data_IF_706918309305
#
_entry.id   IF_706918309305
#
_cell.length_a   1.000
_cell.length_b   1.000
_cell.length_c   1.000
_cell.angle_alpha   90.00
_cell.angle_beta   90.00
_cell.angle_gamma   90.00
#
_symmetry.space_group_name_H-M   'P 1'
#
loop_
_entity.id
_entity.type
_entity.pdbx_description
1 polymer ?
#
# COMPACT_ATOMS: atom_id res chain seq x y z
N UNK A 1 -30.29 -9.48 -91.80
CA UNK A 1 -29.00 -8.85 -91.90
C UNK A 1 -28.20 -8.17 -91.21
N UNK A 2 -28.16 -8.29 -90.34
CA UNK A 2 -27.39 -7.26 -89.01
C UNK A 2 -26.21 -7.68 -88.57
N UNK A 3 -25.18 -7.03 -89.21
CA UNK A 3 -23.66 -7.37 -88.52
C UNK A 3 -23.61 -6.60 -87.18
N UNK A 4 -23.42 -7.17 -86.01
CA UNK A 4 -22.78 -6.41 -84.93
C UNK A 4 -21.78 -6.55 -84.74
N UNK A 5 -21.02 -5.10 -84.59
CA UNK A 5 -19.43 -5.12 -83.95
C UNK A 5 -18.76 -5.39 -82.36
N UNK A 6 -18.31 -5.88 -82.56
CA UNK A 6 -17.87 -5.68 -81.23
C UNK A 6 -17.13 -4.52 -80.37
N UNK A 7 -17.66 -3.96 -79.19
CA UNK A 7 -16.85 -2.58 -78.44
C UNK A 7 -15.69 -3.28 -77.72
N UNK A 8 -14.73 -2.66 -78.24
CA UNK A 8 -13.21 -2.56 -76.67
C UNK A 8 -13.70 -1.82 -75.87
N UNK A 9 -13.32 -3.04 -75.14
CA UNK A 9 -13.47 -2.18 -73.13
C UNK A 9 -11.71 -1.54 -73.45
N UNK A 10 -11.78 -0.63 -72.16
CA UNK A 10 -10.73 0.33 -71.96
C UNK A 10 -10.52 -0.18 -70.86
N UNK A 11 -8.98 -0.57 -70.96
CA UNK A 11 -7.45 -0.85 -70.12
C UNK A 11 -7.56 0.30 -68.99
N UNK A 12 -7.67 -0.50 -67.67
CA UNK A 12 -7.56 0.13 -66.80
C UNK A 12 -5.95 0.31 -65.92
N UNK A 13 -5.96 1.39 -66.20
CA UNK A 13 -4.08 1.49 -65.81
C UNK A 13 -4.29 1.31 -64.22
N UNK A 14 -3.37 0.10 -63.52
CA UNK A 14 -2.87 0.25 -62.04
C UNK A 14 -2.06 1.38 -61.37
N UNK A 15 -2.72 2.25 -60.42
CA UNK A 15 -1.71 2.59 -60.10
C UNK A 15 -0.42 2.26 -59.14
N UNK A 16 0.53 3.04 -59.14
CA UNK A 16 1.84 2.18 -59.03
C UNK A 16 2.19 2.85 -57.75
N UNK A 17 2.46 1.70 -56.69
CA UNK A 17 2.17 1.31 -55.12
C UNK A 17 3.81 2.45 -54.51
N UNK A 18 3.19 3.50 -54.12
CA UNK A 18 4.56 4.11 -53.41
C UNK A 18 4.80 3.53 -52.22
N UNK A 19 6.30 3.67 -51.80
CA UNK A 19 6.94 3.22 -51.02
C UNK A 19 6.32 3.96 -49.12
N UNK A 20 5.74 2.90 -48.38
CA UNK A 20 5.07 3.44 -46.91
C UNK A 20 6.14 3.18 -46.07
N UNK A 21 6.84 4.69 -46.28
CA UNK A 21 7.29 5.18 -44.97
C UNK A 21 6.67 4.67 -43.56
N UNK A 22 7.40 3.72 -42.63
CA UNK A 22 7.10 3.12 -41.91
C UNK A 22 7.83 4.43 -40.74
N UNK A 23 6.97 5.04 -40.17
CA UNK A 23 7.40 6.54 -39.08
C UNK A 23 7.32 5.53 -38.10
N UNK A 24 8.78 5.13 -37.66
CA UNK A 24 8.67 4.57 -35.92
C UNK A 24 8.09 5.90 -35.11
N UNK A 25 7.08 5.87 -34.27
CA UNK A 25 6.40 6.63 -33.06
C UNK A 25 6.90 6.31 -32.11
N UNK A 26 8.63 6.38 -31.82
CA UNK A 26 8.64 6.31 -29.93
C UNK A 26 7.65 7.19 -29.27
N UNK A 27 6.64 5.96 -28.76
CA UNK A 27 5.73 6.46 -27.65
C UNK A 27 6.68 6.78 -26.06
N UNK A 28 6.83 7.74 -26.30
CA UNK A 28 7.40 8.18 -24.58
C UNK A 28 6.44 8.16 -24.24
N UNK A 29 6.67 7.02 -23.31
CA UNK A 29 5.49 7.19 -21.66
C UNK A 29 5.88 7.64 -21.05
N UNK A 30 5.56 8.75 -20.60
CA UNK A 30 5.41 10.26 -20.03
C UNK A 30 5.27 9.39 -18.54
N UNK A 31 5.87 8.95 -17.30
CA UNK A 31 5.49 8.55 -16.38
C UNK A 31 4.69 9.56 -15.44
N UNK A 32 2.85 9.57 -15.62
CA UNK A 32 2.69 10.74 -14.67
C UNK A 32 1.86 9.83 -13.49
N UNK A 33 3.03 9.63 -13.01
CA UNK A 33 3.00 9.67 -11.69
C UNK A 33 1.68 10.24 -10.51
N UNK A 34 0.95 9.68 -10.43
CA UNK A 34 -0.70 9.76 -10.19
C UNK A 34 -0.16 10.54 -8.93
N UNK A 35 -1.08 11.74 -8.48
CA UNK A 35 -1.05 12.98 -7.32
C UNK A 35 -0.82 12.33 -5.91
N UNK A 36 -1.13 10.91 -5.93
CA UNK A 36 -1.00 10.29 -4.77
C UNK A 36 -0.14 10.77 -3.55
N UNK A 37 1.49 10.72 -4.26
CA UNK A 37 2.52 10.70 -3.66
C UNK A 37 2.94 12.12 -3.15
N UNK A 38 2.44 12.85 -3.81
CA UNK A 38 2.73 14.88 -3.88
C UNK A 38 2.41 14.74 -2.20
N UNK A 39 1.40 14.57 -1.39
CA UNK A 39 1.43 14.37 -0.07
C UNK A 39 2.28 14.25 1.31
N UNK A 40 3.23 13.27 0.86
CA UNK A 40 3.91 12.87 1.75
C UNK A 40 5.80 13.13 1.69
N UNK A 41 5.86 14.46 0.28
CA UNK A 41 6.82 15.25 0.08
C UNK A 41 8.28 14.24 0.09
N UNK A 42 7.71 13.40 -1.28
CA UNK A 42 8.42 12.08 -1.21
C UNK A 42 9.95 12.69 -2.30
N UNK A 43 11.18 12.65 -2.06
CA UNK A 43 12.09 12.87 -2.52
C UNK A 43 12.00 12.14 -4.44
N UNK A 44 13.28 12.44 -5.41
CA UNK A 44 12.91 11.74 -6.53
C UNK A 44 13.73 11.07 -6.09
N UNK A 45 14.98 10.82 -5.36
CA UNK A 45 15.66 9.36 -5.20
C UNK A 45 14.55 8.33 -4.41
N UNK A 46 13.70 8.88 -3.60
CA UNK A 46 12.72 8.32 -2.65
C UNK A 46 11.90 7.23 -3.54
N UNK A 47 11.32 8.34 -4.58
CA UNK A 47 10.03 7.78 -5.96
C UNK A 47 10.79 6.77 -6.57
N UNK A 48 12.22 7.04 -7.26
CA UNK A 48 12.96 5.76 -7.84
C UNK A 48 12.95 4.74 -7.32
N UNK A 49 13.24 5.06 -5.69
CA UNK A 49 13.29 3.69 -5.22
C UNK A 49 12.31 2.64 -5.10
N UNK A 50 11.01 3.52 -4.91
CA UNK A 50 9.66 3.26 -4.68
C UNK A 50 9.23 2.37 -5.81
N UNK A 51 9.62 3.25 -7.01
CA UNK A 51 9.27 2.79 -8.33
C UNK A 51 10.06 1.70 -8.80
N UNK A 52 11.07 1.12 -8.16
CA UNK A 52 12.03 -0.32 -8.70
C UNK A 52 11.45 -0.71 -7.73
N UNK A 53 10.17 -1.07 -6.44
CA UNK A 53 9.48 -1.67 -5.56
C UNK A 53 10.57 -1.80 -3.83
N UNK A 54 11.28 -0.90 -3.97
CA UNK A 54 11.66 -0.92 -2.31
C UNK A 54 10.63 -0.56 -1.78
N UNK A 55 10.48 -0.75 -0.24
CA UNK A 55 9.93 0.22 0.84
C UNK A 55 10.51 1.06 1.39
N UNK A 56 10.23 2.50 0.89
CA UNK A 56 10.81 3.71 1.22
C UNK A 56 10.39 3.74 3.22
N UNK A 57 10.72 4.45 3.91
CA UNK A 57 11.01 4.95 5.21
C UNK A 57 11.32 6.04 5.23
N UNK A 58 10.60 7.10 5.96
CA UNK A 58 10.43 8.17 6.42
C UNK A 58 10.54 8.11 7.96
N UNK A 59 11.09 9.48 8.15
CA UNK A 59 11.23 9.55 9.91
C UNK A 59 9.77 11.44 10.18
N UNK A 60 8.74 10.17 9.65
CA UNK A 60 7.66 10.92 9.75
C UNK A 60 6.57 10.13 10.93
N UNK A 61 6.00 10.57 11.94
CA UNK A 61 5.46 10.41 12.94
C UNK A 61 3.92 10.51 12.60
N UNK A 62 2.77 9.96 12.64
CA UNK A 62 1.40 10.25 12.90
C UNK A 62 0.96 11.41 13.36
N UNK A 63 -0.13 12.38 12.90
CA UNK A 63 -0.04 13.77 13.45
C UNK A 63 -0.41 13.88 14.85
N UNK A 64 -0.99 12.58 15.63
CA UNK A 64 -1.34 12.44 16.66
C UNK A 64 -0.36 11.50 17.64
N UNK A 65 1.07 11.79 17.31
CA UNK A 65 2.09 11.07 18.38
C UNK A 65 2.83 12.40 18.68
N UNK A 66 2.89 11.53 20.45
CA UNK A 66 3.79 12.44 21.12
C UNK A 66 5.19 12.84 20.41
N UNK A 67 6.19 13.84 20.97
CA UNK A 67 7.30 14.37 20.57
C UNK A 67 8.56 12.98 21.28
N UNK A 68 7.54 12.03 22.14
CA UNK A 68 8.93 11.21 22.93
C UNK A 68 8.20 9.54 22.15
N UNK A 69 7.69 9.37 21.41
CA UNK A 69 7.39 8.23 20.42
C UNK A 69 8.27 8.24 19.62
N UNK A 70 8.93 6.77 19.51
CA UNK A 70 9.52 5.66 18.32
C UNK A 70 8.62 5.74 17.20
N UNK A 71 9.32 5.63 16.07
CA UNK A 71 8.43 4.74 14.90
C UNK A 71 8.37 5.73 13.85
N UNK A 72 7.88 5.65 12.61
CA UNK A 72 8.01 6.57 11.61
C UNK A 72 6.96 5.91 10.41
N UNK A 73 6.82 6.03 8.97
CA UNK A 73 5.87 5.99 7.97
C UNK A 73 6.53 5.32 6.99
N UNK A 74 6.10 3.83 6.77
CA UNK A 74 6.80 3.14 5.50
C UNK A 74 5.87 3.56 4.34
N UNK A 75 6.29 3.07 3.11
CA UNK A 75 5.80 3.31 1.78
C UNK A 75 6.21 2.62 1.04
N UNK A 76 4.97 1.46 0.22
CA UNK A 76 5.38 0.54 -0.96
C UNK A 76 4.12 1.14 -1.46
N UNK A 77 4.56 0.31 -3.10
CA UNK A 77 3.80 -0.16 -4.01
C UNK A 77 3.49 -1.71 -3.79
N UNK A 78 2.05 -2.15 -3.65
CA UNK A 78 1.29 -3.35 -4.14
C UNK A 78 0.33 -3.81 -5.49
N UNK A 79 1.19 -4.81 -5.86
CA UNK A 79 0.90 -5.33 -7.04
C UNK A 79 -1.20 -5.36 -6.90
N UNK A 80 -1.88 -4.72 -6.67
CA UNK A 80 -3.37 -5.46 -6.69
C UNK A 80 -3.86 -4.09 -6.31
N UNK A 81 -5.61 -4.40 -6.70
CA UNK A 81 -5.98 -3.04 -6.78
C UNK A 81 -6.48 -2.72 -5.15
N UNK A 82 -6.65 -1.63 -4.95
CA UNK A 82 -6.80 -0.67 -3.37
C UNK A 82 -8.02 -1.53 -2.88
N UNK A 83 -8.92 -1.94 -3.63
CA UNK A 83 -10.30 -2.47 -2.56
C UNK A 83 -9.58 -4.13 -2.20
N UNK A 84 -8.82 -4.52 -2.86
CA UNK A 84 -8.25 -5.93 -2.35
C UNK A 84 -6.74 -5.79 -0.88
N UNK A 85 -6.50 -4.89 -1.22
CA UNK A 85 -5.23 -4.00 -0.27
C UNK A 85 -6.17 -3.98 1.40
N UNK A 86 -7.44 -3.06 0.60
CA UNK A 86 -8.49 -2.68 2.20
C UNK A 86 -8.94 -4.39 2.39
N UNK A 87 -9.53 -4.84 1.82
CA UNK A 87 -9.86 -6.09 2.69
C UNK A 87 -8.97 -7.21 3.04
N UNK A 88 -7.97 -7.06 3.28
CA UNK A 88 -7.06 -7.52 3.81
C UNK A 88 -6.56 -6.72 5.17
N UNK A 89 -6.78 -5.23 5.18
CA UNK A 89 -6.40 -4.28 6.20
C UNK A 89 -7.58 -4.68 7.49
N UNK A 90 -8.56 -4.68 6.74
CA UNK A 90 -10.02 -4.51 7.76
C UNK A 90 -10.33 -6.25 8.12
N UNK A 91 -9.54 -7.07 7.63
CA UNK A 91 -9.44 -8.52 8.22
C UNK A 91 -8.67 -8.31 9.56
N UNK A 92 -8.78 -8.35 10.61
CA UNK A 92 -8.53 -7.94 12.08
C UNK A 92 -7.78 -8.86 12.48
N UNK A 93 -8.81 -10.07 12.46
CA UNK A 93 -8.09 -11.52 12.61
C UNK A 93 -6.67 -12.06 12.39
N UNK A 94 -6.40 -11.57 10.57
CA UNK A 94 -5.85 -12.03 9.98
C UNK A 94 -4.80 -11.01 9.71
N UNK A 95 -4.25 -9.98 10.85
CA UNK A 95 -3.48 -9.21 10.86
C UNK A 95 -1.88 -10.09 11.42
N UNK A 96 -1.93 -10.83 12.27
CA UNK A 96 -0.72 -12.00 12.45
C UNK A 96 0.23 -12.27 11.46
N UNK A 97 -0.85 -12.17 10.06
CA UNK A 97 -0.33 -12.79 8.66
C UNK A 97 0.71 -12.11 8.64
N UNK A 98 0.36 -10.75 9.41
CA UNK A 98 1.52 -9.61 8.06
C UNK A 98 1.75 -8.65 9.02
N UNK A 99 1.92 -8.41 10.72
CA UNK A 99 2.69 -7.90 11.44
C UNK A 99 3.76 -8.82 12.02
N UNK A 100 4.95 -8.30 11.97
CA UNK A 100 5.89 -9.34 12.54
C UNK A 100 5.95 -9.72 13.40
N UNK A 101 5.16 -9.24 14.83
CA UNK A 101 5.65 -9.47 16.19
C UNK A 101 4.16 -9.55 16.87
N UNK A 102 2.94 -9.60 15.95
CA UNK A 102 1.85 -9.95 16.39
C UNK A 102 1.58 -11.21 16.68
N UNK A 103 0.87 -11.64 17.46
CA UNK A 103 1.09 -13.59 17.67
C UNK A 103 -0.63 -13.89 17.29
N UNK A 104 -1.08 -12.83 17.75
CA UNK A 104 -2.95 -13.56 17.80
C UNK A 104 -3.62 -11.85 17.68
N UNK A 105 -4.29 -11.52 16.89
CA UNK A 105 -5.67 -10.60 16.95
C UNK A 105 -7.13 -11.43 16.92
N UNK A 106 -7.77 -10.51 18.03
CA UNK A 106 -8.98 -10.96 18.15
C UNK A 106 -9.97 -9.69 18.02
N UNK A 107 -11.52 -9.71 17.36
CA UNK A 107 -12.33 -8.76 17.57
C UNK A 107 -12.86 -8.66 18.48
N UNK A 108 -12.99 -8.22 18.71
CA UNK A 108 -13.61 -7.96 20.54
C UNK A 108 -15.18 -7.35 20.35
N UNK A 109 -14.92 -5.85 19.27
CA UNK A 109 -16.39 -5.20 19.25
C UNK A 109 -16.15 -4.38 17.71
N UNK A 110 -17.02 -4.43 17.66
CA UNK A 110 -17.02 -3.53 16.14
C UNK A 110 -18.56 -3.21 15.50
N UNK A 111 -18.35 -1.71 15.74
CA UNK A 111 -19.77 -0.70 15.00
C UNK A 111 -18.94 -0.12 13.59
N UNK A 112 -20.52 0.48 13.16
CA UNK A 112 -20.22 1.46 11.82
C UNK A 112 -19.05 2.29 11.71
N UNK A 113 -18.37 2.77 12.80
CA UNK A 113 -17.59 3.48 12.50
C UNK A 113 -16.21 3.54 13.49
N UNK A 114 -15.88 2.14 14.05
CA UNK A 114 -15.14 1.60 15.28
C UNK A 114 -14.62 0.49 15.08
N UNK A 115 -13.96 -0.15 15.58
CA UNK A 115 -13.52 -1.64 16.04
C UNK A 115 -12.41 -1.99 16.97
N UNK A 116 -13.17 -2.47 18.32
CA UNK A 116 -11.95 -2.62 19.53
C UNK A 116 -11.29 -4.05 19.12
N UNK A 117 -9.74 -4.34 19.09
CA UNK A 117 -9.07 -5.29 18.38
C UNK A 117 -8.39 -5.63 20.02
N UNK A 118 -8.21 -6.96 20.42
CA UNK A 118 -7.55 -7.29 21.33
C UNK A 118 -6.23 -8.03 20.43
N UNK A 119 -5.16 -7.41 20.79
CA UNK A 119 -3.39 -7.85 20.09
C UNK A 119 -3.19 -8.91 20.92
N UNK A 120 -2.24 -9.20 20.73
CA UNK A 120 -0.86 -10.16 21.56
C UNK A 120 0.27 -10.05 20.48
N UNK A 121 1.61 -9.48 21.47
CA UNK A 121 2.67 -9.11 20.88
C UNK A 121 3.66 -10.10 21.19
N UNK A 122 4.43 -10.66 20.87
CA UNK A 122 5.61 -11.89 21.13
C UNK A 122 6.96 -10.88 21.65
N UNK A 123 7.78 -10.37 22.74
CA UNK A 123 8.80 -10.29 22.85
C UNK A 123 9.93 -10.73 23.32
N UNK A 124 10.65 -11.56 22.83
CA UNK A 124 11.66 -12.50 22.96
C UNK A 124 11.05 -13.63 23.66
N UNK A 125 10.89 -14.21 25.09
CA UNK A 125 10.03 -15.64 25.59
C UNK A 125 8.62 -14.90 26.14
N UNK A 126 8.50 -13.56 25.79
CA UNK A 126 7.21 -12.86 26.62
C UNK A 126 5.86 -12.44 25.52
N UNK A 127 4.98 -12.60 26.06
CA UNK A 127 3.68 -11.89 25.71
C UNK A 127 3.31 -10.89 26.21
N UNK A 128 2.69 -9.72 25.62
CA UNK A 128 2.11 -9.02 26.10
C UNK A 128 0.66 -8.40 25.32
N UNK A 129 -0.40 -8.41 26.01
CA UNK A 129 -1.68 -7.98 25.44
C UNK A 129 -2.24 -6.46 25.48
N UNK A 130 -2.79 -6.11 24.81
CA UNK A 130 -3.64 -4.85 24.24
C UNK A 130 -4.55 -4.82 23.73
N UNK A 131 -4.92 -3.63 23.71
CA UNK A 131 -6.08 -3.45 22.82
C UNK A 131 -6.48 -2.00 22.23
N UNK A 132 -6.66 -1.80 20.79
CA UNK A 132 -6.13 -0.87 20.24
C UNK A 132 -7.95 -0.48 19.86
N UNK A 133 -8.29 0.66 19.79
CA UNK A 133 -9.16 1.15 18.91
C UNK A 133 -8.89 1.57 17.51
N UNK A 134 -9.44 0.88 16.61
CA UNK A 134 -9.60 1.03 15.04
C UNK A 134 -10.68 2.02 14.52
N UNK A 135 -10.21 2.87 13.89
CA UNK A 135 -11.44 3.54 12.87
C UNK A 135 -11.51 3.29 11.72
N UNK A 136 -11.54 2.55 10.76
CA UNK A 136 -11.80 2.07 9.27
C UNK A 136 -13.18 3.07 8.65
N UNK A 137 -12.35 3.97 7.53
CA UNK A 137 -12.88 4.99 7.05
C UNK A 137 -12.84 4.32 5.46
N UNK A 138 -13.70 3.66 4.91
CA UNK A 138 -13.76 2.83 3.92
C UNK A 138 -13.86 3.58 1.71
N UNK A 139 -14.17 4.92 2.19
CA UNK A 139 -14.24 6.06 1.41
C UNK A 139 -12.74 6.42 1.23
N UNK A 140 -12.31 6.66 1.75
CA UNK A 140 -11.19 7.26 1.71
C UNK A 140 -9.88 6.04 2.13
N UNK A 141 -9.91 4.61 2.32
CA UNK A 141 -9.29 3.70 2.77
C UNK A 141 -8.11 3.86 3.53
N UNK A 142 -8.52 4.41 5.04
CA UNK A 142 -7.86 4.53 5.35
C UNK A 142 -8.02 4.53 7.19
N UNK A 143 -7.15 3.55 7.53
CA UNK A 143 -7.71 3.24 9.07
C UNK A 143 -6.62 3.93 9.77
N UNK A 144 -7.01 4.46 10.76
CA UNK A 144 -6.48 5.14 11.72
C UNK A 144 -6.75 4.31 12.90
N UNK A 145 -5.77 4.38 14.25
CA UNK A 145 -5.47 3.73 15.93
C UNK A 145 -5.26 4.23 16.20
N UNK A 146 -5.35 4.19 17.70
CA UNK A 146 -4.84 4.22 18.55
C UNK A 146 -4.65 2.94 20.00
N UNK A 147 -3.62 3.49 21.02
CA UNK A 147 -4.45 2.46 22.24
C UNK A 147 -5.62 2.74 23.32
N UNK A 148 -6.26 1.74 23.30
CA UNK A 148 -7.22 1.58 24.19
C UNK A 148 -7.21 2.42 25.40
N UNK A 149 -7.44 3.49 26.06
CA UNK A 149 -6.78 3.86 27.77
C UNK A 149 -7.91 2.86 28.37
N UNK A 150 -9.12 2.34 28.33
CA UNK A 150 -10.50 1.78 29.21
C UNK A 150 -9.90 0.32 29.06
N UNK A 151 -8.79 -0.40 28.31
CA UNK A 151 -7.93 -1.67 29.27
C UNK A 151 -6.81 -1.29 29.12
N UNK A 152 -6.42 -2.00 30.48
CA UNK A 152 -5.19 -2.08 30.99
C UNK A 152 -4.05 -2.73 29.92
N UNK A 153 -2.10 -2.44 29.97
CA UNK A 153 -1.48 -3.03 29.55
C UNK A 153 -0.54 -2.52 29.93
N UNK A 154 0.59 -3.82 30.25
CA UNK A 154 1.48 -3.68 30.67
C UNK A 154 3.20 -3.31 29.67
N UNK A 155 2.74 -3.38 28.55
CA UNK A 155 3.76 -2.84 27.78
C UNK A 155 3.48 -1.07 26.87
N UNK A 156 2.63 -1.17 25.97
CA UNK A 156 2.98 -0.41 25.69
C UNK A 156 2.22 1.34 26.40
N UNK A 157 3.07 2.46 26.31
CA UNK A 157 2.15 3.63 26.73
C UNK A 157 1.67 5.08 25.70
N UNK A 158 2.17 4.19 24.52
CA UNK A 158 1.00 4.88 23.40
C UNK A 158 1.76 4.10 22.01
N UNK A 159 0.52 3.61 21.27
CA UNK A 159 0.72 3.05 19.98
C UNK A 159 -0.84 3.68 19.34
N UNK A 160 -0.39 4.67 18.07
CA UNK A 160 -1.19 5.46 17.27
C UNK A 160 -0.98 5.12 16.39
N UNK A 161 -1.38 5.95 14.82
CA UNK A 161 -1.01 5.21 13.80
C UNK A 161 -1.94 5.32 12.80
N UNK A 162 -1.94 4.82 11.49
CA UNK A 162 -2.82 4.93 10.07
C UNK A 162 -1.90 3.69 9.15
N UNK A 163 -3.32 3.47 8.19
CA UNK A 163 -2.89 2.94 7.42
C UNK A 163 -3.41 3.66 6.58
N UNK A 164 -2.88 3.81 4.98
CA UNK A 164 -3.58 4.59 3.77
C UNK A 164 -3.62 3.62 2.96
N UNK A 165 -4.11 3.63 1.92
CA UNK A 165 -4.66 2.72 0.31
C UNK A 165 -4.67 3.58 -0.73
N UNK A 166 -3.86 4.49 -1.28
CA UNK A 166 -4.32 5.13 -2.30
C UNK A 166 -4.06 4.59 -3.93
N UNK A 167 -4.94 4.52 -4.88
CA UNK A 167 -4.68 4.01 -6.26
C UNK A 167 -2.96 4.35 -6.47
N UNK A 168 -2.36 3.24 -7.74
CA UNK A 168 -1.73 3.53 -8.10
C UNK A 168 -1.48 3.06 -9.41
N UNK A 169 -0.48 3.23 -10.48
CA UNK A 169 -0.13 2.99 -11.65
C UNK A 169 0.57 1.32 -11.43
N UNK A 170 -0.47 0.28 -11.92
CA UNK A 170 -0.50 -1.03 -12.28
C UNK A 170 -0.78 -2.01 -10.33
N UNK A 171 -1.69 -0.80 -9.48
CA UNK A 171 -1.73 -1.42 -8.40
C UNK A 171 -2.59 -0.26 -7.44
N UNK A 172 -1.92 -0.48 -6.11
CA UNK A 172 -1.95 0.35 -4.74
C UNK A 172 -0.42 1.17 -4.48
N UNK A 173 -0.81 2.49 -3.28
CA UNK A 173 0.41 3.06 -3.22
C UNK A 173 0.40 2.56 -1.21
N UNK A 174 0.47 2.12 -0.89
CA UNK A 174 0.11 2.07 0.50
C UNK A 174 1.04 2.68 1.05
N UNK A 175 0.69 3.38 2.49
CA UNK A 175 1.26 4.18 3.52
C UNK A 175 0.94 3.24 5.08
N UNK A 176 1.79 3.05 5.57
CA UNK A 176 1.87 2.55 7.25
C UNK A 176 2.79 3.45 8.41
N UNK A 177 1.98 4.15 8.95
CA UNK A 177 2.38 5.40 9.47
C UNK A 177 1.89 4.98 11.15
N UNK A 178 3.01 4.65 12.19
CA UNK A 178 3.05 4.46 13.22
C UNK A 178 3.95 5.12 14.57
N UNK A 179 3.64 5.10 15.46
CA UNK A 179 4.17 6.06 17.07
C UNK A 179 3.63 5.14 17.99
N UNK A 180 4.85 4.49 18.48
CA UNK A 180 4.86 3.82 19.96
C UNK A 180 5.56 4.23 21.12
N UNK A 181 5.65 3.96 22.07
CA UNK A 181 6.05 4.24 23.28
C UNK A 181 6.21 3.00 24.13
N UNK A 182 7.23 2.34 24.80
CA UNK A 182 6.97 1.18 25.28
C UNK A 182 7.69 1.75 26.98
N UNK A 183 7.09 0.73 28.27
CA UNK A 183 7.97 0.63 29.22
C UNK A 183 9.40 0.26 28.52
N UNK A 184 10.07 -0.18 27.85
CA UNK A 184 11.06 -1.08 27.67
C UNK A 184 11.77 0.04 27.54
N UNK A 185 13.65 -0.03 27.91
CA UNK A 185 14.39 1.38 27.21
C UNK A 185 14.47 1.12 25.68
N UNK A 186 14.60 2.42 25.57
CA UNK A 186 14.77 2.93 24.21
C UNK A 186 15.70 2.15 22.84
N UNK A 187 16.85 1.85 23.56
CA UNK A 187 17.80 1.19 23.29
C UNK A 187 17.53 -0.53 22.76
N UNK A 188 16.60 -0.99 23.07
CA UNK A 188 15.94 -2.26 23.22
C UNK A 188 14.85 -2.23 21.80
N UNK A 189 14.27 -0.96 21.45
CA UNK A 189 13.79 -0.32 20.20
C UNK A 189 14.07 0.19 19.36
N UNK A 190 14.65 0.76 19.51
CA UNK A 190 15.94 1.92 18.34
C UNK A 190 16.57 0.52 17.40
N UNK A 191 15.95 0.86 15.90
CA UNK A 191 16.36 -0.13 14.76
C UNK A 191 15.49 -0.86 14.41
N UNK A 192 15.02 -1.97 15.54
CA UNK A 192 13.79 -3.12 15.48
C UNK A 192 12.49 -2.53 14.84
N UNK A 193 12.53 -0.76 15.11
CA UNK A 193 10.95 -0.48 15.18
C UNK A 193 10.98 -0.60 13.17
N UNK A 194 12.13 0.57 12.47
CA UNK A 194 12.41 0.42 10.69
C UNK A 194 12.57 -0.43 10.33
N UNK A 195 12.65 -1.78 10.96
CA UNK A 195 12.67 -3.22 10.51
C UNK A 195 11.20 -3.44 9.95
N UNK A 196 11.03 -3.57 11.31
CA UNK A 196 9.36 -3.82 11.37
C UNK A 196 8.52 -3.35 10.68
N UNK A 197 8.74 -1.73 10.48
CA UNK A 197 7.58 -1.04 9.43
C UNK A 197 8.52 -1.93 7.79
N UNK A 198 9.03 -2.17 7.41
CA UNK A 198 9.58 -2.74 6.13
C UNK A 198 9.28 -3.93 6.22
N UNK A 199 9.31 -4.65 6.96
CA UNK A 199 8.59 -5.95 7.24
C UNK A 199 7.08 -6.14 6.99
N UNK A 200 6.39 -5.60 7.72
CA UNK A 200 5.62 -4.99 7.64
C UNK A 200 4.83 -4.89 6.20
N UNK A 201 5.29 -3.91 5.56
CA UNK A 201 5.17 -3.94 3.68
C UNK A 201 5.16 -4.70 2.86
N UNK A 202 5.98 -5.51 3.39
CA UNK A 202 6.56 -6.92 2.33
C UNK A 202 5.98 -8.17 2.98
N UNK A 203 5.41 -8.31 4.27
CA UNK A 203 4.55 -9.28 3.97
C UNK A 203 3.26 -9.20 3.70
N UNK A 204 2.53 -7.68 4.14
CA UNK A 204 1.33 -7.49 3.61
C UNK A 204 1.59 -7.60 1.75
N UNK A 205 1.93 -7.40 1.24
CA UNK A 205 2.40 -7.21 -0.15
C UNK A 205 2.36 -8.55 -0.92
N UNK A 206 2.97 -9.54 0.18
CA UNK A 206 3.30 -10.75 -0.30
C UNK A 206 1.99 -11.97 -0.39
N UNK A 207 1.20 -11.02 0.96
CA UNK A 207 -0.15 -11.54 1.66
C UNK A 207 -1.12 -11.18 0.65
N UNK A 208 -1.28 -10.09 -0.05
CA UNK A 208 -1.91 -9.77 -1.04
C UNK A 208 -1.95 -10.05 -2.18
N UNK A 209 -0.51 -10.48 -3.16
CA UNK A 209 -0.38 -10.55 -4.26
C UNK A 209 -0.18 -11.73 -4.26
N UNK A 210 -0.12 -13.01 -3.99
CA UNK A 210 -0.16 -14.18 -3.66
C UNK A 210 -1.31 -14.83 -3.74
N UNK A 211 -1.97 -14.19 -2.62
CA UNK A 211 -3.85 -14.71 -2.86
C UNK A 211 -4.61 -14.12 -4.05
N UNK A 212 -3.46 -14.16 -5.21
CA UNK A 212 -4.57 -13.48 -6.57
C UNK A 212 -4.37 -14.28 -7.60
N UNK A 213 -3.29 -15.54 -7.66
CA UNK A 213 -2.82 -16.49 -8.65
C UNK A 213 -3.69 -17.20 -9.15
#
# INVERSE_FOLDING_TARGET
>A
MSTILPTRAPLFRLPRRAPATLALVSMVFGFAAAASGASLGLSADQQHRLAAGEVVVLDILPPDASKSAGGGTAVGLVQAAPERVWSVLVDYRGHPRYYPRVVSAELVEADADHALVRYEVGVGPFSFGFHMMKYPDPVRRRIAWRLDANHANNFFRENTGYWQVDPAEGGSLVTYAIAVRTILPGFVTLGAERRSLVDTIKRLRKLVEDAGG
#
